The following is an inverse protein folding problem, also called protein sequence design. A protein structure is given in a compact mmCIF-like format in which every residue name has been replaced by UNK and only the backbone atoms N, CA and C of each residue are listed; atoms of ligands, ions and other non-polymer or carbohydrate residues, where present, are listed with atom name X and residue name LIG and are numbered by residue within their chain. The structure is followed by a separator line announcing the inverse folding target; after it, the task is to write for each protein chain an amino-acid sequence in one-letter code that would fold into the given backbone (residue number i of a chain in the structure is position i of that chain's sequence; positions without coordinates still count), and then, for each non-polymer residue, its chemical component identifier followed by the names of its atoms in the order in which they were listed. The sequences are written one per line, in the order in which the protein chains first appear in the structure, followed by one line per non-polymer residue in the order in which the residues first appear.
data_IF_997803742252
#
_entry.id   IF_997803742252
#
_cell.length_a   1.000
_cell.length_b   1.000
_cell.length_c   1.000
_cell.angle_alpha   90.00
_cell.angle_beta   90.00
_cell.angle_gamma   90.00
#
_symmetry.space_group_name_H-M   'P 1'
#
loop_
_entity.id
_entity.type
_entity.pdbx_description
1 polymer ?
#
# COMPACT_ATOMS: atom_id res chain seq x y z
N UNK A 1 -7.63 -33.30 28.47
CA UNK A 1 -6.12 -33.35 28.25
C UNK A 1 -4.87 -33.83 28.97
N UNK A 2 -4.11 -34.87 28.28
CA UNK A 2 -3.86 -35.75 29.24
C UNK A 2 -1.97 -34.93 29.15
N UNK A 3 -1.64 -34.86 30.97
CA UNK A 3 -0.23 -34.20 30.58
C UNK A 3 1.01 -34.06 29.46
N UNK A 4 0.56 -35.78 29.02
CA UNK A 4 2.04 -35.96 27.92
C UNK A 4 1.26 -34.94 26.45
N UNK A 5 -0.24 -34.55 26.53
CA UNK A 5 -0.57 -34.01 25.27
C UNK A 5 -0.21 -32.58 24.98
N UNK A 6 0.06 -32.48 26.40
CA UNK A 6 0.72 -30.73 26.85
C UNK A 6 2.46 -30.65 26.71
N UNK A 7 2.45 -31.85 26.93
CA UNK A 7 4.41 -31.87 26.42
C UNK A 7 4.59 -32.41 25.26
N UNK A 8 4.47 -32.48 24.55
CA UNK A 8 4.37 -33.02 22.99
C UNK A 8 3.42 -31.36 22.30
N UNK A 9 2.55 -30.82 22.82
CA UNK A 9 2.52 -29.68 21.79
C UNK A 9 3.22 -28.30 22.15
N UNK A 10 3.72 -28.46 23.53
CA UNK A 10 4.77 -27.54 23.74
C UNK A 10 6.23 -27.57 23.07
N UNK A 11 6.86 -28.80 22.96
CA UNK A 11 7.54 -29.33 21.88
C UNK A 11 7.21 -29.14 20.76
N UNK A 12 6.75 -29.04 20.08
CA UNK A 12 6.27 -28.69 19.06
C UNK A 12 6.13 -26.97 18.42
N UNK A 13 5.67 -26.64 19.93
CA UNK A 13 5.54 -25.14 19.47
C UNK A 13 7.16 -24.67 19.79
N UNK A 14 8.08 -25.11 20.28
CA UNK A 14 9.46 -25.07 20.56
C UNK A 14 10.18 -25.14 19.65
N UNK A 15 10.02 -26.34 19.26
CA UNK A 15 10.45 -26.58 17.53
C UNK A 15 10.12 -25.68 16.52
N UNK A 16 9.07 -25.28 16.82
CA UNK A 16 8.59 -24.26 15.72
C UNK A 16 8.84 -22.76 15.39
N UNK A 17 9.12 -22.33 16.97
CA UNK A 17 10.15 -21.08 17.02
C UNK A 17 11.22 -21.05 16.78
N UNK A 18 12.16 -22.24 17.21
CA UNK A 18 13.36 -22.71 16.92
C UNK A 18 14.01 -22.62 15.35
N UNK A 19 12.73 -23.21 14.02
CA UNK A 19 13.47 -23.06 12.67
C UNK A 19 12.92 -21.81 12.23
N UNK A 20 11.74 -20.99 13.24
CA UNK A 20 11.68 -19.76 12.69
C UNK A 20 12.88 -18.74 12.96
N UNK A 21 13.45 -18.89 14.09
CA UNK A 21 14.38 -18.30 14.57
C UNK A 21 15.51 -18.43 13.38
N UNK A 22 16.09 -19.92 13.41
CA UNK A 22 17.16 -20.02 12.28
C UNK A 22 17.03 -19.67 11.27
N UNK A 23 15.73 -19.91 10.26
CA UNK A 23 15.58 -19.18 8.93
C UNK A 23 15.13 -17.65 9.15
N UNK A 24 15.52 -16.94 10.15
CA UNK A 24 15.22 -15.31 10.48
C UNK A 24 16.69 -15.01 10.44
N UNK A 25 17.84 -15.55 11.00
CA UNK A 25 18.86 -15.49 11.19
C UNK A 25 19.99 -15.66 10.17
N UNK A 26 19.78 -17.05 8.84
CA UNK A 26 20.14 -17.24 7.50
C UNK A 26 19.78 -16.00 6.65
N UNK A 27 18.44 -15.21 6.80
CA UNK A 27 18.04 -14.51 6.28
C UNK A 27 18.73 -13.14 6.26
N UNK A 28 18.90 -12.70 7.86
CA UNK A 28 19.58 -12.02 8.35
C UNK A 28 21.44 -11.77 7.70
N UNK A 29 21.85 -12.85 7.68
CA UNK A 29 22.96 -13.11 7.62
C UNK A 29 23.13 -13.35 5.66
N UNK A 30 22.45 -13.96 4.80
CA UNK A 30 22.69 -13.78 3.92
C UNK A 30 22.23 -12.30 3.26
N UNK A 31 21.77 -11.77 3.39
CA UNK A 31 21.77 -9.86 3.26
C UNK A 31 23.25 -9.07 3.49
N UNK A 32 24.03 -9.46 4.62
CA UNK A 32 24.83 -8.68 5.36
C UNK A 32 26.12 -8.78 4.03
N UNK A 33 26.44 -10.26 3.83
CA UNK A 33 27.42 -10.88 3.33
C UNK A 33 27.76 -10.75 1.69
N UNK A 34 26.73 -10.80 0.75
CA UNK A 34 26.62 -11.05 -0.80
C UNK A 34 25.50 -10.20 -1.37
N UNK A 35 26.70 -9.55 -2.49
CA UNK A 35 26.29 -8.68 -3.18
C UNK A 35 25.27 -9.11 -4.17
N UNK A 36 24.44 -8.75 -5.44
CA UNK A 36 22.92 -8.80 -5.68
C UNK A 36 23.19 -9.89 -6.66
N UNK A 37 24.00 -10.64 -7.07
CA UNK A 37 24.09 -11.58 -8.02
C UNK A 37 23.40 -13.13 -7.55
N UNK A 38 23.51 -12.91 -6.28
CA UNK A 38 23.09 -14.20 -5.78
C UNK A 38 21.96 -14.42 -5.37
N UNK A 39 21.37 -13.64 -4.99
CA UNK A 39 19.14 -13.06 -4.92
C UNK A 39 18.23 -14.27 -5.43
N UNK A 40 18.43 -14.42 -6.78
CA UNK A 40 17.75 -15.22 -7.21
C UNK A 40 17.86 -16.80 -6.61
N UNK A 41 19.14 -17.41 -6.60
CA UNK A 41 19.11 -18.56 -5.96
C UNK A 41 18.93 -18.72 -4.67
N UNK A 42 18.99 -18.01 -4.07
CA UNK A 42 18.43 -17.72 -2.28
C UNK A 42 17.02 -17.80 -2.14
N UNK A 43 16.38 -17.04 -2.87
CA UNK A 43 14.87 -17.49 -2.55
C UNK A 43 13.97 -18.53 -3.06
N UNK A 44 14.96 -19.10 -4.34
CA UNK A 44 14.62 -20.82 -4.64
C UNK A 44 14.68 -21.76 -3.05
N UNK A 45 16.12 -21.70 -2.50
CA UNK A 45 16.59 -22.22 -1.31
C UNK A 45 15.46 -21.65 0.19
N UNK A 46 14.74 -20.54 0.30
CA UNK A 46 13.56 -19.97 1.03
C UNK A 46 12.53 -20.65 0.92
N UNK A 47 12.30 -20.61 -0.06
CA UNK A 47 10.88 -21.66 -0.69
C UNK A 47 10.77 -22.99 -0.28
N UNK A 48 11.75 -23.62 -0.46
CA UNK A 48 12.25 -24.89 -0.59
C UNK A 48 11.90 -25.37 0.86
N UNK A 49 12.74 -24.56 2.17
CA UNK A 49 12.58 -25.10 3.33
C UNK A 49 11.02 -24.49 3.86
N UNK A 50 10.40 -23.18 3.31
CA UNK A 50 9.12 -23.96 3.85
C UNK A 50 8.48 -24.55 3.49
N UNK A 51 8.50 -24.95 2.41
CA UNK A 51 7.55 -26.19 2.07
C UNK A 51 8.30 -27.26 2.82
N UNK A 52 9.25 -28.06 2.61
CA UNK A 52 9.68 -28.95 3.35
C UNK A 52 9.19 -28.13 4.93
N UNK A 53 9.12 -27.75 5.51
CA UNK A 53 8.90 -27.10 7.23
C UNK A 53 7.08 -27.33 7.19
N UNK A 54 6.47 -26.91 6.43
CA UNK A 54 4.99 -27.37 6.35
C UNK A 54 4.63 -28.66 6.10
N UNK A 55 5.33 -29.65 5.17
CA UNK A 55 4.89 -30.52 4.66
C UNK A 55 5.48 -31.77 6.02
N UNK A 56 6.30 -31.34 6.90
CA UNK A 56 6.91 -32.15 8.05
C UNK A 56 5.90 -31.59 9.34
N UNK A 57 5.16 -30.14 9.09
CA UNK A 57 4.10 -30.18 10.09
C UNK A 57 2.84 -30.90 9.65
N UNK A 58 2.68 -30.87 8.34
CA UNK A 58 1.16 -31.42 8.11
C UNK A 58 1.59 -33.05 8.22
N UNK A 59 2.69 -33.68 7.40
CA UNK A 59 3.00 -35.06 7.89
C UNK A 59 2.78 -35.95 9.78
N UNK A 60 3.41 -34.55 10.73
CA UNK A 60 3.74 -34.93 11.41
C UNK A 60 2.42 -34.93 12.10
N UNK A 61 1.99 -33.82 11.93
CA UNK A 61 0.47 -33.49 12.49
C UNK A 61 -0.64 -34.47 12.08
N UNK A 62 -0.90 -34.89 10.82
CA UNK A 62 -1.74 -36.13 9.84
C UNK A 62 -1.42 -37.68 10.97
N UNK A 63 -0.25 -37.72 11.42
CA UNK A 63 -0.38 -39.21 12.09
C UNK A 63 -0.50 -39.07 13.21
N UNK A 64 -0.76 -37.74 13.67
CA UNK A 64 -1.36 -37.63 15.75
C UNK A 64 -3.49 -36.96 15.50
N UNK A 65 -3.80 -37.23 13.86
CA UNK A 65 -5.09 -36.63 14.06
C UNK A 65 -5.97 -37.94 13.61
N UNK A 66 -5.49 -38.60 13.53
CA UNK A 66 -5.93 -40.54 12.89
C UNK A 66 -7.06 -41.49 14.28
N UNK A 67 -6.81 -41.11 15.51
CA UNK A 67 -7.18 -41.36 16.43
C UNK A 67 -7.95 -40.25 17.23
N UNK A 68 -9.16 -40.07 16.55
CA UNK A 68 -9.96 -39.39 17.66
C UNK A 68 -11.21 -38.27 17.10
N UNK A 69 -12.14 -38.89 16.48
CA UNK A 69 -13.31 -38.47 16.80
C UNK A 69 -14.52 -38.72 16.09
N UNK A 70 -15.25 -40.12 16.13
CA UNK A 70 -16.41 -40.60 15.51
C UNK A 70 -17.88 -40.02 16.47
N UNK A 71 -18.47 -39.72 16.01
CA UNK A 71 -19.35 -38.75 16.33
C UNK A 71 -20.27 -37.64 15.86
N UNK A 72 -20.96 -38.06 14.66
CA UNK A 72 -22.23 -38.01 14.92
C UNK A 72 -23.21 -36.53 14.95
N UNK A 73 -23.99 -36.12 13.96
CA UNK A 73 -24.69 -35.29 13.25
C UNK A 73 -25.64 -35.68 12.49
N UNK A 74 -26.76 -35.80 12.85
CA UNK A 74 -28.29 -35.86 12.32
C UNK A 74 -28.57 -34.63 12.37
N UNK A 75 -29.28 -34.33 11.11
CA UNK A 75 -30.82 -33.75 10.96
C UNK A 75 -30.47 -32.82 9.64
N UNK A 76 -31.53 -34.09 9.03
CA UNK A 76 -32.43 -33.03 7.63
C UNK A 76 -33.14 -32.52 7.71
N UNK A 77 -33.73 -31.55 6.81
CA UNK A 77 -34.85 -30.52 7.33
C UNK A 77 -34.98 -29.92 5.65
N UNK A 78 -35.98 -29.76 4.62
CA UNK A 78 -36.24 -29.71 3.29
C UNK A 78 -36.29 -27.87 3.54
N UNK A 79 -36.70 -27.36 2.52
CA UNK A 79 -37.23 -26.34 2.15
C UNK A 79 -38.46 -26.37 1.44
N UNK A 80 -39.33 -25.46 0.58
CA UNK A 80 -38.96 -24.30 0.21
C UNK A 80 -39.79 -23.11 0.42
N UNK A 81 -39.39 -21.52 -0.48
CA UNK A 81 -39.84 -20.03 -1.27
C UNK A 81 -42.00 -20.01 -0.66
N UNK A 82 -42.23 -18.98 -0.27
CA UNK A 82 -41.98 -17.35 -1.80
C UNK A 82 -41.91 -15.94 -1.14
N UNK A 83 -41.67 -15.30 -1.63
CA UNK A 83 -41.83 -13.78 -1.92
C UNK A 83 -43.63 -13.21 -2.06
N UNK A 84 -43.94 -12.34 -2.19
CA UNK A 84 -43.82 -11.22 -3.26
C UNK A 84 -43.81 -9.88 -3.10
N UNK A 85 -43.31 -9.06 -3.29
CA UNK A 85 -43.49 -7.61 -4.13
C UNK A 85 -44.10 -6.71 -3.43
N UNK A 86 -43.44 -5.69 -3.38
CA UNK A 86 -43.39 -4.03 -3.92
C UNK A 86 -43.81 -3.04 -3.17
N UNK A 87 -44.28 -1.59 -3.76
CA UNK A 87 -43.19 -0.85 -4.15
C UNK A 87 -43.06 0.88 -3.28
N UNK A 88 -42.44 1.51 -3.24
CA UNK A 88 -42.75 2.68 -3.17
C UNK A 88 -41.70 4.11 -3.39
N UNK A 89 -41.93 4.85 -4.27
CA UNK A 89 -41.48 5.59 -4.61
C UNK A 89 -41.23 7.26 -4.08
N UNK A 90 -40.40 8.28 -4.53
CA UNK A 90 -40.09 9.58 -3.61
C UNK A 90 -39.06 10.01 -4.08
N UNK A 91 -39.74 11.29 -4.81
CA UNK A 91 -38.26 12.17 -5.36
C UNK A 91 -37.54 13.32 -4.65
N UNK A 92 -36.51 13.94 -4.95
CA UNK A 92 -36.01 14.94 -5.01
C UNK A 92 -34.55 15.18 -4.00
N UNK A 93 -33.22 15.35 -4.82
CA UNK A 93 -32.51 16.43 -4.57
C UNK A 93 -31.49 16.96 -5.53
N UNK A 94 -32.35 18.27 -6.30
CA UNK A 94 -31.07 18.51 -6.77
C UNK A 94 -29.89 19.34 -6.43
N UNK A 95 -28.79 19.30 -6.54
CA UNK A 95 -27.49 19.89 -6.13
C UNK A 95 -27.36 20.94 -7.23
N UNK A 96 -27.79 21.66 -6.84
CA UNK A 96 -27.31 23.82 -7.02
C UNK A 96 -25.67 23.72 -7.93
N UNK A 97 -25.58 24.37 -9.18
CA UNK A 97 -24.13 24.18 -8.94
C UNK A 97 -23.47 25.27 -8.64
N UNK A 98 -22.57 25.16 -7.58
CA UNK A 98 -21.19 25.97 -7.32
C UNK A 98 -20.04 26.77 -8.31
N UNK A 99 -20.48 27.55 -8.82
CA UNK A 99 -19.60 28.38 -9.88
C UNK A 99 -18.06 27.94 -9.68
N UNK A 100 -17.13 27.71 -9.94
CA UNK A 100 -15.86 27.76 -10.01
C UNK A 100 -15.92 28.80 -10.72
N UNK A 101 -15.33 29.58 -9.47
CA UNK A 101 -14.49 31.18 -9.58
C UNK A 101 -13.28 30.99 -10.46
N UNK A 102 -13.01 31.76 -11.91
CA UNK A 102 -11.84 31.63 -13.01
C UNK A 102 -11.69 32.28 -12.32
N UNK A 103 -10.32 32.39 -11.95
CA UNK A 103 -8.88 33.16 -11.56
C UNK A 103 -7.44 32.44 -11.64
N UNK A 104 -7.17 31.82 -12.76
CA UNK A 104 -5.62 31.62 -13.09
C UNK A 104 -5.43 32.39 -14.52
N UNK A 105 -4.70 33.09 -15.09
CA UNK A 105 -4.15 33.94 -16.45
C UNK A 105 -3.28 32.79 -16.95
N UNK A 106 -3.54 32.39 -17.93
CA UNK A 106 -2.16 31.91 -19.03
C UNK A 106 -0.95 31.86 -18.71
N UNK A 107 -0.17 30.37 -17.93
CA UNK A 107 0.70 29.50 -19.18
C UNK A 107 -0.12 28.60 -19.71
N UNK A 108 0.64 27.87 -20.75
CA UNK A 108 0.30 26.88 -22.07
C UNK A 108 0.51 25.64 -20.91
N UNK A 109 -0.82 24.97 -20.24
CA UNK A 109 -1.04 24.05 -19.20
C UNK A 109 0.31 22.85 -20.02
N UNK A 110 1.38 22.40 -19.50
CA UNK A 110 2.09 21.44 -19.49
C UNK A 110 1.09 20.03 -19.29
N UNK A 111 1.77 19.00 -20.58
CA UNK A 111 1.25 17.50 -20.19
C UNK A 111 1.05 17.52 -18.74
N UNK A 112 -0.40 17.11 -18.30
CA UNK A 112 0.02 17.11 -16.83
C UNK A 112 -1.55 17.42 -15.98
N UNK A 113 -1.76 17.01 -15.10
CA UNK A 113 -2.86 16.81 -14.04
C UNK A 113 -2.73 16.36 -12.71
N UNK A 114 -4.34 16.78 -11.96
CA UNK A 114 -4.32 16.44 -10.79
C UNK A 114 -5.40 15.27 -10.38
N UNK A 115 -5.33 14.50 -9.65
CA UNK A 115 -6.72 13.39 -9.49
C UNK A 115 -7.63 14.14 -9.36
N UNK A 116 -7.76 15.68 -8.58
CA UNK A 116 -8.82 15.78 -7.44
C UNK A 116 -8.55 15.54 -5.80
N UNK A 117 -8.78 16.29 -4.78
CA UNK A 117 -8.97 16.21 -3.54
C UNK A 117 -9.27 15.08 -2.77
N UNK A 118 -8.49 13.87 -2.59
CA UNK A 118 -9.00 12.86 -1.60
C UNK A 118 -8.90 12.78 -0.10
N UNK A 119 -9.11 11.76 0.73
CA UNK A 119 -8.91 12.20 2.27
C UNK A 119 -7.95 10.96 2.20
N UNK A 120 -6.15 11.02 3.04
CA UNK A 120 -5.65 10.32 3.17
C UNK A 120 -5.88 9.43 4.49
N UNK A 121 -5.22 7.88 4.60
CA UNK A 121 -5.80 7.48 5.61
C UNK A 121 -4.94 7.35 7.17
N UNK A 122 -3.78 8.01 6.55
CA UNK A 122 -2.69 8.06 7.79
C UNK A 122 -2.22 9.22 8.19
N UNK A 123 -3.29 10.36 7.99
CA UNK A 123 -3.13 12.12 8.41
C UNK A 123 -4.43 12.18 8.14
N UNK A 124 -5.02 13.13 9.29
CA UNK A 124 -6.14 13.88 9.33
C UNK A 124 -6.45 15.21 8.29
N UNK A 125 -5.87 14.75 6.76
CA UNK A 125 -5.99 15.65 5.83
C UNK A 125 -6.37 15.39 4.46
N UNK A 126 -6.73 16.42 3.54
CA UNK A 126 -7.02 16.19 2.12
C UNK A 126 -6.29 16.61 1.33
N UNK A 127 -5.95 15.42 0.50
CA UNK A 127 -4.44 15.83 -0.80
C UNK A 127 -5.14 15.31 -2.10
N UNK A 128 -4.21 16.28 -2.83
CA UNK A 128 -4.19 16.76 -4.41
C UNK A 128 -3.53 16.23 -5.25
N UNK A 129 -2.87 15.05 -5.55
CA UNK A 129 -1.74 15.21 -6.30
C UNK A 129 -1.60 15.57 -7.92
N UNK A 130 -0.81 15.78 -8.22
CA UNK A 130 -0.33 16.68 -9.18
C UNK A 130 0.82 16.28 -9.77
N UNK A 131 0.85 15.93 -11.33
CA UNK A 131 2.16 16.09 -12.05
C UNK A 131 2.16 16.70 -13.30
N UNK A 132 3.26 17.49 -13.84
CA UNK A 132 3.14 18.35 -14.95
C UNK A 132 5.14 18.19 -15.12
N UNK A 133 5.18 18.79 -16.55
CA UNK A 133 6.63 19.06 -16.88
C UNK A 133 6.91 20.64 -16.95
N UNK A 134 8.16 20.41 -16.28
CA UNK A 134 7.87 22.36 -16.06
C UNK A 134 9.95 22.24 -16.49
N UNK A 135 10.09 23.39 -16.94
CA UNK A 135 11.32 23.65 -17.71
C UNK A 135 12.13 22.04 -17.84
N UNK A 136 11.61 21.32 -18.33
CA UNK A 136 12.08 19.60 -18.70
C UNK A 136 12.40 18.84 -17.48
N UNK A 137 12.00 19.55 -16.60
CA UNK A 137 11.59 18.50 -15.59
C UNK A 137 10.35 17.70 -15.28
N UNK A 138 9.69 17.06 -14.81
CA UNK A 138 8.77 16.31 -13.65
C UNK A 138 8.60 17.28 -12.34
N UNK A 139 7.65 17.68 -12.61
CA UNK A 139 7.04 18.74 -11.18
C UNK A 139 6.04 17.72 -10.04
N UNK A 140 6.43 17.29 -9.32
CA UNK A 140 5.42 16.58 -8.75
C UNK A 140 4.79 17.55 -7.16
N UNK A 141 3.64 17.41 -7.05
CA UNK A 141 3.08 18.64 -6.55
C UNK A 141 2.01 17.96 -5.77
N UNK A 142 1.71 18.09 -4.40
CA UNK A 142 0.62 17.73 -3.81
C UNK A 142 -0.24 19.05 -2.62
N UNK A 143 -1.45 19.39 -3.38
CA UNK A 143 -2.01 19.89 -2.50
C UNK A 143 -2.68 19.31 -1.32
N UNK A 144 -2.41 19.96 0.23
CA UNK A 144 -2.73 19.55 1.44
C UNK A 144 -3.32 19.97 2.36
N UNK A 145 -4.71 20.32 2.37
CA UNK A 145 -5.47 20.20 3.10
C UNK A 145 -5.89 19.69 4.68
N UNK A 146 -5.40 20.30 5.36
CA UNK A 146 -5.62 20.15 7.16
C UNK A 146 -7.46 19.65 7.50
N UNK A 147 -7.62 18.54 7.49
CA UNK A 147 -9.02 18.09 8.10
C UNK A 147 -9.17 18.24 9.71
N UNK A 148 -8.07 18.53 10.12
CA UNK A 148 -7.95 18.67 11.78
C UNK A 148 -6.71 19.16 11.90
N UNK A 149 -6.48 19.83 13.19
CA UNK A 149 -5.39 20.54 13.23
C UNK A 149 -4.03 19.60 14.05
N UNK A 150 -2.88 19.92 13.57
CA UNK A 150 -1.51 19.41 13.93
C UNK A 150 -0.82 19.52 13.24
N UNK A 151 0.41 18.74 13.40
CA UNK A 151 1.32 18.45 12.55
C UNK A 151 1.42 17.08 11.94
N UNK A 152 1.71 16.96 10.27
CA UNK A 152 1.81 15.99 9.17
C UNK A 152 3.19 16.01 8.68
N UNK A 153 3.14 14.47 8.19
CA UNK A 153 4.58 14.79 6.97
C UNK A 153 3.90 14.46 6.29
N UNK A 154 4.12 15.59 4.66
CA UNK A 154 3.52 14.73 3.30
C UNK A 154 4.72 14.31 2.37
N UNK A 155 4.02 13.58 2.23
CA UNK A 155 5.69 12.44 1.35
C UNK A 155 4.99 12.50 0.01
N UNK A 156 5.97 12.95 -1.58
CA UNK A 156 5.52 13.01 -2.71
C UNK A 156 6.67 12.69 -3.66
N UNK A 157 6.19 11.32 -3.95
CA UNK A 157 7.06 10.54 -4.93
C UNK A 157 6.74 10.66 -6.33
N UNK A 158 7.66 9.51 -7.45
CA UNK A 158 7.31 9.60 -9.02
C UNK A 158 7.24 8.11 -8.97
N UNK A 159 6.48 7.71 -9.68
CA UNK A 159 6.09 6.33 -10.17
C UNK A 159 6.33 5.98 -11.54
N UNK A 160 6.34 5.18 -12.04
CA UNK A 160 6.18 4.58 -13.55
C UNK A 160 5.19 3.79 -13.87
N UNK A 161 4.05 3.94 -14.34
CA UNK A 161 2.57 3.29 -13.94
C UNK A 161 2.39 3.14 -12.30
N UNK A 162 2.38 2.06 -12.04
CA UNK A 162 1.99 1.71 -10.80
C UNK A 162 3.31 0.94 -10.24
N UNK A 163 4.68 1.15 -10.59
CA UNK A 163 5.50 0.85 -9.99
C UNK A 163 6.64 2.16 -9.81
N UNK A 164 6.85 1.65 -8.32
CA UNK A 164 7.66 2.14 -7.61
C UNK A 164 8.97 2.68 -8.43
N UNK A 165 9.59 3.75 -8.19
CA UNK A 165 11.16 3.87 -9.14
C UNK A 165 12.31 4.02 -7.27
N UNK A 166 12.44 2.85 -7.29
CA UNK A 166 13.63 2.74 -6.13
C UNK A 166 15.14 4.05 -6.10
N UNK A 167 15.17 3.92 -7.66
CA UNK A 167 16.37 5.29 -7.74
C UNK A 167 15.83 7.22 -7.32
N UNK A 168 14.46 6.93 -7.16
CA UNK A 168 14.03 8.44 -6.76
C UNK A 168 13.53 8.15 -5.68
N UNK A 169 14.14 8.80 -4.15
CA UNK A 169 13.45 9.20 -2.79
C UNK A 169 12.28 9.67 -2.67
N UNK A 170 11.25 9.80 -2.14
CA UNK A 170 10.67 10.85 -1.27
C UNK A 170 10.49 12.03 -1.07
N UNK A 171 10.26 12.46 -1.67
CA UNK A 171 10.30 13.87 -1.33
C UNK A 171 9.36 14.08 0.11
N UNK A 172 9.91 14.95 1.19
CA UNK A 172 9.43 14.75 2.33
C UNK A 172 8.89 16.22 2.87
N UNK A 173 7.77 16.90 3.07
CA UNK A 173 7.35 18.27 3.85
C UNK A 173 6.50 17.92 5.12
N UNK A 174 7.09 18.66 6.45
CA UNK A 174 6.78 18.74 7.44
C UNK A 174 5.90 20.15 7.88
N UNK A 175 4.90 19.86 7.77
CA UNK A 175 3.49 21.02 8.05
C UNK A 175 3.16 21.18 9.36
N UNK A 176 2.91 22.02 9.95
CA UNK A 176 1.90 22.26 11.39
C UNK A 176 0.92 23.50 10.93
N UNK A 177 -0.06 22.57 10.93
CA UNK A 177 -1.31 22.90 10.16
C UNK A 177 -2.73 23.34 10.77
N UNK A 178 -3.38 24.33 10.79
CA UNK A 178 -4.63 24.69 11.35
C UNK A 178 -5.72 24.17 10.93
N UNK A 179 -6.95 23.30 11.20
CA UNK A 179 -8.20 23.01 10.86
C UNK A 179 -8.17 24.01 9.06
N UNK A 180 -8.36 23.32 8.01
CA UNK A 180 -9.32 24.23 6.64
C UNK A 180 -8.10 24.74 6.07
N UNK A 181 -6.83 24.79 6.57
CA UNK A 181 -5.45 25.50 6.28
C UNK A 181 -4.93 24.36 4.98
N UNK A 182 -4.75 25.02 3.75
CA UNK A 182 -4.25 24.46 2.62
C UNK A 182 -2.44 25.09 2.83
N UNK A 183 -1.86 23.92 2.29
CA UNK A 183 -0.20 23.89 2.23
C UNK A 183 0.17 22.81 1.00
N UNK A 184 0.98 23.69 0.30
CA UNK A 184 1.77 22.72 -0.57
C UNK A 184 3.02 22.06 -0.86
N UNK A 185 3.26 20.75 -1.01
CA UNK A 185 4.61 20.04 -0.97
C UNK A 185 4.53 19.65 -2.16
N UNK A 186 5.94 20.24 -2.73
CA UNK A 186 6.24 19.84 -4.33
C UNK A 186 7.72 19.59 -4.61
N UNK A 187 8.11 19.00 -5.43
CA UNK A 187 9.37 18.42 -6.01
C UNK A 187 9.28 18.57 -7.24
N UNK A 188 10.64 19.11 -7.69
CA UNK A 188 11.01 18.85 -9.15
C UNK A 188 12.11 17.02 -9.14
N UNK A 189 11.82 16.50 -10.19
CA UNK A 189 12.63 15.00 -10.46
C UNK A 189 12.93 15.12 -11.65
N UNK A 190 14.47 14.94 -12.10
CA UNK A 190 14.87 14.24 -13.40
C UNK A 190 14.35 12.62 -13.54
N UNK A 191 14.10 12.12 -14.27
CA UNK A 191 14.19 10.65 -14.58
C UNK A 191 15.68 10.36 -14.87
N UNK A 192 16.21 9.15 -14.75
CA UNK A 192 17.15 8.44 -15.63
C UNK A 192 16.79 8.23 -16.85
N UNK A 193 15.67 7.57 -17.39
CA UNK A 193 15.24 7.42 -18.53
C UNK A 193 14.01 8.10 -19.17
N UNK A 194 13.50 8.60 -20.57
CA UNK A 194 12.38 8.89 -20.71
C UNK A 194 11.38 7.86 -20.43
N UNK A 195 9.81 8.41 -20.49
CA UNK A 195 8.91 7.04 -20.32
C UNK A 195 7.54 7.70 -20.09
N UNK A 196 6.62 7.35 -20.35
CA UNK A 196 5.19 7.75 -20.82
C UNK A 196 3.69 7.82 -19.95
N UNK A 197 4.54 7.06 -18.86
CA UNK A 197 3.43 6.50 -17.34
C UNK A 197 3.64 7.04 -16.22
N UNK A 198 4.35 8.20 -16.78
CA UNK A 198 4.85 8.94 -15.18
C UNK A 198 3.72 9.37 -14.57
N UNK A 199 3.56 9.07 -13.25
CA UNK A 199 2.72 9.53 -12.21
C UNK A 199 3.19 9.95 -11.12
N UNK A 200 2.28 11.15 -10.27
CA UNK A 200 2.98 11.53 -9.00
C UNK A 200 2.54 11.13 -7.88
N UNK A 201 2.77 10.49 -6.65
CA UNK A 201 2.26 9.52 -5.69
C UNK A 201 2.06 10.33 -4.37
N UNK A 202 1.37 10.42 -3.28
CA UNK A 202 1.35 11.03 -2.04
C UNK A 202 0.79 10.45 -1.01
N UNK A 203 1.54 10.32 -0.07
CA UNK A 203 0.78 9.81 1.35
C UNK A 203 0.96 11.06 2.28
N UNK A 204 -0.05 10.83 3.34
CA UNK A 204 0.41 11.60 4.52
C UNK A 204 0.79 10.63 6.09
N UNK A 205 1.05 10.95 6.86
CA UNK A 205 1.64 10.87 8.49
C UNK A 205 1.16 11.82 9.17
N UNK A 206 0.20 11.20 10.28
CA UNK A 206 0.31 11.85 11.32
C UNK A 206 1.44 12.24 12.15
N UNK A 207 1.60 13.35 12.50
CA UNK A 207 3.54 13.33 13.45
C UNK A 207 4.42 13.50 12.67
N UNK A 208 5.58 13.41 12.70
CA UNK A 208 6.53 13.02 12.20
C UNK A 208 7.22 11.53 11.56
N UNK A 209 7.41 11.45 10.37
CA UNK A 209 7.67 9.88 9.76
C UNK A 209 9.17 10.71 8.45
N UNK A 210 9.83 9.47 8.44
CA UNK A 210 11.00 9.47 7.46
C UNK A 210 10.66 8.45 6.26
N UNK A 211 9.60 8.14 6.32
CA UNK A 211 8.88 7.56 5.16
C UNK A 211 7.84 7.45 5.35
N UNK A 212 7.03 7.11 4.20
CA UNK A 212 5.53 7.11 3.96
C UNK A 212 5.12 5.15 4.49
N UNK A 213 4.12 4.88 5.49
CA UNK A 213 3.66 3.44 6.20
C UNK A 213 3.98 2.60 4.73
N UNK A 214 4.24 1.53 5.23
CA UNK A 214 4.89 0.24 4.04
C UNK A 214 6.04 0.20 3.29
N UNK A 215 6.97 1.62 3.68
CA UNK A 215 7.77 1.98 2.64
C UNK A 215 8.85 0.50 2.49
N UNK A 216 9.05 -0.28 3.44
CA UNK A 216 10.24 -1.14 3.84
C UNK A 216 9.74 -2.51 2.93
N UNK A 217 8.23 -2.31 2.37
CA UNK A 217 8.11 -3.60 1.66
C UNK A 217 7.52 -3.28 -0.02
N UNK A 218 8.31 -3.53 -0.90
CA UNK A 218 7.87 -3.22 -2.19
C UNK A 218 7.69 -3.93 -3.02
N UNK A 219 6.56 -4.68 -3.65
CA UNK A 219 6.17 -4.46 -5.11
C UNK A 219 4.95 -3.53 -5.98
N UNK A 220 4.30 -2.98 -4.50
CA UNK A 220 2.68 -2.36 -5.09
C UNK A 220 3.17 -0.75 -4.65
N UNK A 221 2.86 0.44 -5.35
CA UNK A 221 2.90 1.79 -5.12
C UNK A 221 1.88 1.50 -3.60
N UNK A 222 2.63 2.05 -2.88
CA UNK A 222 1.45 2.83 -1.41
C UNK A 222 1.05 3.99 -1.47
N UNK A 223 -0.38 4.82 -0.99
CA UNK A 223 -0.39 5.87 -1.10
C UNK A 223 -1.19 6.17 -2.45
N UNK A 224 -1.75 7.74 -2.60
CA UNK A 224 -2.69 8.13 -3.46
C UNK A 224 -1.77 8.51 -5.03
N UNK A 225 -2.55 8.50 -6.40
CA UNK A 225 -1.84 9.02 -7.22
C UNK A 225 -2.76 9.93 -7.93
N UNK A 226 -1.84 10.87 -8.59
CA UNK A 226 -2.23 11.81 -9.29
C UNK A 226 -2.98 11.59 -10.45
N UNK A 227 -3.64 10.21 -11.15
CA UNK A 227 -4.88 9.65 -12.00
C UNK A 227 -4.53 10.47 -13.57
N UNK A 228 -3.16 11.23 -13.66
CA UNK A 228 -2.51 11.48 -14.81
C UNK A 228 -1.18 11.39 -15.38
N UNK A 229 -1.36 10.44 -16.08
CA UNK A 229 -0.07 10.50 -17.11
C UNK A 229 0.74 11.04 -17.81
N UNK A 230 2.09 11.27 -17.60
CA UNK A 230 2.64 12.29 -18.31
C UNK A 230 3.73 11.49 -19.39
N UNK A 231 4.09 11.84 -20.45
CA UNK A 231 5.25 11.79 -21.47
C UNK A 231 6.46 12.42 -20.90
N UNK A 232 7.45 11.95 -20.52
CA UNK A 232 9.23 12.86 -20.39
C UNK A 232 10.46 12.12 -20.82
N UNK A 233 11.27 12.57 -21.54
CA UNK A 233 10.99 14.21 -22.04
C UNK A 233 9.57 14.21 -22.77
N UNK A 234 9.45 15.80 -22.61
CA UNK A 234 8.02 16.09 -24.11
C UNK A 234 8.73 16.08 -25.22
N UNK A 235 8.43 15.07 -26.56
CA UNK A 235 8.63 15.33 -27.75
C UNK A 235 8.57 16.80 -28.68
N UNK A 236 9.24 17.29 -28.92
CA UNK A 236 9.32 18.66 -29.60
C UNK A 236 8.75 18.07 -30.93
#
# INVERSE_FOLDING_TARGET
MDSSDLIALLGLIVAVVAIIVATCAAVYYGRVEKGQRRLRAWKAVQAGVFVGAVLLVVVGGGWLLTRGNSSGQTASGTGPAPAPSSPDAGPSRTPSPATPSTSQTGAASAPGGCRGAINLNHAPVSANPCISVVDGHLQLVSHVTALQPGKVTVFVWLTDGNTYRPDVPPHRCNFDLAAGQTETCSTRVQPDRPGTDWVAATEAEKGSADYPSGWNSFPHVAGTQSGHRVTWPLQN
#
